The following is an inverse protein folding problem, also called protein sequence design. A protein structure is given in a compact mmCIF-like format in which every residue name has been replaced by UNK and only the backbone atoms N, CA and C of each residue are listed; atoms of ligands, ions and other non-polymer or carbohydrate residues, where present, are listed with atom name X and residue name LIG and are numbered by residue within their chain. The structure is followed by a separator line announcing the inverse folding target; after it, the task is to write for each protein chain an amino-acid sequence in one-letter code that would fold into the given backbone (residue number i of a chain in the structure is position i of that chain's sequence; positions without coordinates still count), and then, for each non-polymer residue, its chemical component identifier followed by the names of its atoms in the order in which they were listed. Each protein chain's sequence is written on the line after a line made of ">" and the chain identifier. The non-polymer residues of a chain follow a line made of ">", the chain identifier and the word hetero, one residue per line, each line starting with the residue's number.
data_IF_802829054275
#
_entry.id   IF_802829054275
#
_cell.length_a   1.000
_cell.length_b   1.000
_cell.length_c   1.000
_cell.angle_alpha   90.00
_cell.angle_beta   90.00
_cell.angle_gamma   90.00
#
_symmetry.space_group_name_H-M   'P 1'
#
loop_
_entity.id
_entity.type
_entity.pdbx_description
1 polymer ?
#
# COMPACT_ATOMS: atom_id res chain seq x y z
N UNK A 1 20.16 -32.79 -48.35
CA UNK A 1 19.94 -31.99 -49.06
C UNK A 1 18.75 -32.58 -49.54
N UNK A 2 17.45 -32.06 -48.71
CA UNK A 2 16.31 -32.70 -49.05
C UNK A 2 14.77 -31.59 -49.08
N UNK A 3 14.79 -31.75 -50.62
CA UNK A 3 13.93 -30.43 -50.82
C UNK A 3 12.07 -30.87 -49.97
N UNK A 4 11.85 -29.89 -49.34
CA UNK A 4 9.95 -29.77 -49.41
C UNK A 4 9.58 -28.87 -50.28
N UNK A 5 8.67 -29.55 -51.19
CA UNK A 5 7.87 -28.65 -51.48
C UNK A 5 6.71 -28.03 -51.12
N UNK A 6 6.28 -26.97 -50.91
CA UNK A 6 5.30 -26.08 -50.29
C UNK A 6 4.35 -26.59 -51.67
N UNK A 7 3.18 -27.16 -51.83
CA UNK A 7 1.75 -27.11 -52.58
C UNK A 7 0.67 -26.03 -51.80
N UNK A 8 0.38 -25.11 -52.79
CA UNK A 8 -0.71 -23.76 -52.34
C UNK A 8 -1.44 -24.62 -52.41
N UNK A 9 -2.92 -24.24 -51.56
CA UNK A 9 -3.89 -24.43 -51.46
C UNK A 9 -5.15 -23.77 -52.67
N UNK A 10 -4.40 -23.63 -53.43
CA UNK A 10 -5.10 -23.40 -54.71
C UNK A 10 -5.75 -24.42 -55.46
N UNK A 11 -5.51 -25.57 -55.38
CA UNK A 11 -5.47 -26.99 -56.06
C UNK A 11 -6.29 -27.93 -55.88
N UNK A 12 -7.53 -27.55 -55.48
CA UNK A 12 -8.27 -29.12 -55.40
C UNK A 12 -9.62 -28.59 -55.99
N UNK A 13 -10.03 -29.63 -56.20
CA UNK A 13 -11.01 -29.50 -57.49
C UNK A 13 -12.36 -29.18 -57.02
N UNK A 14 -13.76 -29.45 -58.14
CA UNK A 14 -14.89 -28.76 -58.12
C UNK A 14 -15.57 -29.23 -56.61
N UNK A 15 -15.12 -30.96 -56.00
CA UNK A 15 -16.00 -31.47 -54.84
C UNK A 15 -15.46 -30.27 -53.83
N UNK A 16 -14.75 -29.21 -53.72
CA UNK A 16 -14.18 -28.51 -52.54
C UNK A 16 -14.89 -27.44 -52.28
N UNK A 17 -16.01 -26.66 -53.14
CA UNK A 17 -16.76 -25.38 -53.10
C UNK A 17 -17.98 -25.59 -52.04
N UNK A 18 -18.53 -27.09 -51.41
CA UNK A 18 -19.53 -26.84 -50.21
C UNK A 18 -18.86 -26.93 -48.96
N UNK A 19 -17.28 -27.22 -49.00
CA UNK A 19 -17.19 -27.79 -48.02
C UNK A 19 -16.59 -26.47 -47.04
N UNK A 20 -15.96 -25.24 -48.07
CA UNK A 20 -15.48 -23.80 -47.54
C UNK A 20 -16.69 -23.14 -46.63
N UNK A 21 -17.87 -22.96 -47.09
CA UNK A 21 -18.96 -22.82 -46.32
C UNK A 21 -19.29 -23.35 -44.93
N UNK A 22 -18.91 -24.68 -44.73
CA UNK A 22 -19.20 -25.60 -43.64
C UNK A 22 -18.09 -24.85 -43.09
N UNK A 23 -16.55 -25.29 -43.39
CA UNK A 23 -15.50 -25.46 -42.13
C UNK A 23 -15.36 -23.77 -41.64
N UNK A 24 -16.19 -22.67 -41.83
CA UNK A 24 -16.24 -21.34 -41.52
C UNK A 24 -17.60 -21.51 -40.77
N UNK A 25 -18.72 -21.81 -41.39
CA UNK A 25 -20.00 -21.66 -40.92
C UNK A 25 -19.86 -22.81 -39.25
N UNK A 26 -19.02 -23.94 -39.50
CA UNK A 26 -18.93 -24.67 -37.65
C UNK A 26 -18.64 -24.17 -36.34
N UNK A 27 -17.36 -23.56 -37.08
CA UNK A 27 -16.22 -22.26 -35.99
C UNK A 27 -17.47 -21.22 -35.39
N UNK A 28 -17.92 -20.60 -36.37
CA UNK A 28 -18.91 -19.59 -36.21
C UNK A 28 -20.08 -19.95 -35.26
N UNK A 29 -20.96 -21.22 -35.24
CA UNK A 29 -22.53 -21.76 -35.17
C UNK A 29 -21.65 -22.05 -33.50
N UNK A 30 -20.39 -22.95 -33.91
CA UNK A 30 -19.71 -23.12 -32.20
C UNK A 30 -19.12 -21.72 -31.11
N UNK A 31 -19.20 -20.72 -32.03
CA UNK A 31 -18.98 -19.57 -31.40
C UNK A 31 -19.95 -18.92 -30.59
N UNK A 32 -21.11 -18.89 -31.56
CA UNK A 32 -22.74 -18.53 -31.07
C UNK A 32 -22.99 -19.34 -30.49
N UNK A 33 -22.92 -20.72 -29.78
CA UNK A 33 -22.97 -21.31 -29.45
C UNK A 33 -22.53 -21.13 -28.03
N UNK A 34 -21.65 -20.99 -27.92
CA UNK A 34 -20.82 -20.51 -27.04
C UNK A 34 -20.89 -18.92 -26.05
N UNK A 35 -21.19 -18.28 -26.90
CA UNK A 35 -21.67 -16.80 -26.40
C UNK A 35 -23.54 -16.77 -26.35
N UNK A 36 -24.02 -17.50 -26.57
CA UNK A 36 -25.20 -17.95 -25.98
C UNK A 36 -25.71 -18.91 -25.23
N UNK A 37 -24.85 -19.54 -25.34
CA UNK A 37 -24.87 -20.69 -23.78
C UNK A 37 -24.43 -19.92 -22.28
N UNK A 38 -23.66 -18.37 -22.74
CA UNK A 38 -23.49 -17.93 -21.38
C UNK A 38 -24.71 -16.97 -21.41
N UNK A 39 -25.80 -17.51 -21.28
CA UNK A 39 -26.95 -16.97 -20.66
C UNK A 39 -27.07 -17.48 -19.16
N UNK A 40 -27.46 -16.20 -18.29
CA UNK A 40 -27.70 -16.69 -17.20
C UNK A 40 -27.54 -17.75 -16.19
N UNK A 41 -26.65 -17.96 -15.46
CA UNK A 41 -26.14 -18.15 -14.29
C UNK A 41 -25.68 -16.97 -13.52
N UNK A 42 -26.90 -16.91 -13.10
CA UNK A 42 -26.75 -15.64 -11.65
C UNK A 42 -27.08 -16.80 -10.71
N UNK A 43 -25.86 -16.56 -10.05
CA UNK A 43 -26.07 -17.57 -8.60
C UNK A 43 -27.18 -16.52 -7.78
N UNK A 44 -28.58 -16.80 -7.74
CA UNK A 44 -29.57 -16.60 -6.70
C UNK A 44 -28.58 -17.05 -5.36
N UNK A 45 -28.23 -16.25 -4.10
CA UNK A 45 -27.38 -16.35 -3.40
C UNK A 45 -25.46 -16.37 -3.93
N UNK A 46 -25.19 -15.78 -4.15
CA UNK A 46 -23.63 -14.66 -3.85
C UNK A 46 -24.38 -13.60 -3.17
N UNK A 47 -24.00 -14.25 -1.77
CA UNK A 47 -24.04 -13.28 -0.76
C UNK A 47 -22.47 -12.08 -1.12
N UNK A 48 -23.04 -11.00 -1.31
CA UNK A 48 -21.76 -9.85 -1.29
C UNK A 48 -20.94 -10.52 -0.29
N UNK A 49 -19.23 -9.74 -0.59
CA UNK A 49 -18.38 -10.03 0.15
C UNK A 49 -18.79 -9.17 0.97
N UNK A 50 -19.58 -9.39 1.87
CA UNK A 50 -19.31 -8.55 3.54
C UNK A 50 -18.22 -9.00 3.59
N UNK A 51 -17.66 -7.88 3.71
CA UNK A 51 -16.39 -7.07 4.67
C UNK A 51 -16.76 -8.18 5.93
N UNK A 52 -16.49 -9.37 6.49
CA UNK A 52 -16.66 -9.85 7.80
C UNK A 52 -15.31 -8.95 8.37
N UNK A 53 -15.66 -7.87 8.97
CA UNK A 53 -14.70 -7.27 10.23
C UNK A 53 -14.60 -8.34 11.10
N UNK A 54 -13.21 -8.39 11.51
CA UNK A 54 -13.14 -9.79 12.56
C UNK A 54 -14.09 -9.04 13.43
N UNK A 55 -14.04 -10.21 14.09
CA UNK A 55 -15.62 -10.27 15.45
C UNK A 55 -14.51 -9.27 16.55
N UNK A 56 -15.51 -8.88 17.10
CA UNK A 56 -14.71 -7.02 18.08
C UNK A 56 -13.73 -8.07 18.85
N UNK A 57 -12.75 -7.35 19.01
CA UNK A 57 -11.50 -7.59 19.88
C UNK A 57 -12.18 -6.77 20.90
N UNK A 58 -12.88 -7.07 22.10
CA UNK A 58 -13.35 -6.24 23.39
C UNK A 58 -12.40 -5.97 23.96
N UNK A 59 -12.33 -4.59 23.46
CA UNK A 59 -11.29 -3.46 23.05
C UNK A 59 -12.26 -2.07 24.89
N UNK A 60 -11.33 -3.18 25.71
CA UNK A 60 -12.33 -1.36 26.75
C UNK A 60 -11.54 -0.55 26.62
N UNK A 61 -12.57 0.40 26.43
CA UNK A 61 -11.95 1.92 26.30
C UNK A 61 -12.38 2.32 27.42
N UNK A 62 -11.40 2.99 28.87
CA UNK A 62 -12.33 3.59 29.82
C UNK A 62 -12.97 5.27 29.23
N UNK A 63 -13.95 5.32 29.68
CA UNK A 63 -15.24 6.20 29.59
C UNK A 63 -14.74 7.55 29.42
N UNK A 64 -13.79 7.65 30.42
CA UNK A 64 -13.15 9.70 30.17
C UNK A 64 -11.85 9.98 29.57
N UNK A 65 -11.40 8.61 28.69
CA UNK A 65 -10.38 8.98 28.11
C UNK A 65 -10.03 9.25 26.39
N UNK A 66 -10.73 10.41 26.46
CA UNK A 66 -10.34 11.15 25.26
C UNK A 66 -9.07 11.69 24.18
N UNK A 67 -7.73 10.92 24.88
CA UNK A 67 -6.48 10.95 24.27
C UNK A 67 -6.88 10.02 22.73
N UNK A 68 -5.81 11.29 21.97
CA UNK A 68 -5.66 10.89 20.62
C UNK A 68 -5.12 9.13 20.61
N UNK A 69 -4.26 8.35 21.49
CA UNK A 69 -4.37 7.36 21.98
C UNK A 69 -5.40 6.70 21.80
N UNK A 70 -6.73 6.85 22.62
CA UNK A 70 -7.48 5.74 22.76
C UNK A 70 -8.19 5.91 21.14
N UNK A 71 -8.42 6.95 20.61
CA UNK A 71 -9.15 7.44 19.35
C UNK A 71 -8.68 6.06 18.39
N UNK A 72 -6.96 6.34 18.40
CA UNK A 72 -6.30 5.41 17.32
C UNK A 72 -6.46 3.81 17.63
N UNK A 73 -6.47 3.50 19.03
CA UNK A 73 -6.92 2.32 19.19
C UNK A 73 -8.15 1.62 19.14
N UNK A 74 -9.30 2.36 19.19
CA UNK A 74 -10.79 2.02 19.19
C UNK A 74 -10.98 2.23 17.67
N UNK A 75 -10.26 3.01 16.70
CA UNK A 75 -10.43 2.85 15.30
C UNK A 75 -9.85 1.52 14.23
N UNK A 76 -8.66 1.38 14.71
CA UNK A 76 -7.93 0.57 14.40
C UNK A 76 -8.19 -1.10 14.89
N UNK A 77 -7.77 -1.24 16.55
CA UNK A 77 -7.80 -2.47 17.33
C UNK A 77 -8.18 -3.25 16.83
N UNK A 78 -9.77 -3.28 16.61
CA UNK A 78 -10.86 -4.59 16.03
C UNK A 78 -10.09 -4.98 14.89
N UNK A 79 -9.84 -4.01 13.65
CA UNK A 79 -9.46 -4.31 12.31
C UNK A 79 -7.69 -5.19 12.33
N UNK A 80 -7.07 -4.98 12.88
CA UNK A 80 -5.51 -5.40 13.06
C UNK A 80 -5.48 -6.51 12.77
N UNK A 81 -4.80 -6.50 11.47
CA UNK A 81 -4.22 -7.79 10.68
C UNK A 81 -3.79 -8.98 11.89
N UNK A 82 -3.89 -10.14 12.03
CA UNK A 82 -3.14 -11.05 12.61
C UNK A 82 -1.24 -11.38 12.24
N UNK A 83 -0.69 -10.99 12.68
CA UNK A 83 0.80 -11.27 12.69
C UNK A 83 1.16 -12.52 12.04
N UNK A 84 0.48 -13.62 12.43
CA UNK A 84 0.95 -15.01 11.68
C UNK A 84 0.16 -15.51 11.05
N UNK A 85 -1.18 -14.42 10.22
CA UNK A 85 -1.95 -15.01 9.56
C UNK A 85 -1.32 -15.34 8.03
N UNK A 86 -1.63 -16.57 7.74
CA UNK A 86 -1.55 -17.59 6.56
C UNK A 86 -1.35 -16.33 5.21
N UNK A 87 -2.08 -15.81 4.98
CA UNK A 87 -2.45 -15.12 4.13
C UNK A 87 -3.13 -13.08 4.28
N UNK A 88 -3.00 -12.29 3.58
CA UNK A 88 -3.38 -11.07 3.77
C UNK A 88 -4.08 -10.96 1.91
N UNK A 89 -5.68 -10.36 2.08
CA UNK A 89 -6.11 -9.99 0.96
C UNK A 89 -6.36 -8.03 0.78
N UNK A 90 -6.00 -7.98 -0.43
CA UNK A 90 -6.22 -6.26 -0.30
C UNK A 90 -7.42 -5.92 -0.54
N UNK A 91 -7.61 -4.78 -1.01
CA UNK A 91 -9.46 -4.47 -1.34
C UNK A 91 -9.49 -4.41 -2.95
N UNK A 92 -8.41 -4.68 -3.33
CA UNK A 92 -8.84 -5.26 -5.17
C UNK A 92 -8.55 -6.55 -5.16
N UNK A 93 -8.90 -7.37 -3.81
CA UNK A 93 -9.62 -9.18 -4.13
C UNK A 93 -7.95 -9.66 -4.31
N UNK A 94 -6.70 -9.08 -4.25
CA UNK A 94 -5.25 -9.90 -4.62
C UNK A 94 -4.99 -10.51 -2.99
N UNK A 95 -5.00 -12.22 -3.23
CA UNK A 95 -4.17 -12.80 -2.01
C UNK A 95 -3.22 -13.20 -1.88
N UNK A 96 -2.33 -12.30 -1.08
CA UNK A 96 -0.69 -12.48 -0.54
C UNK A 96 -0.25 -13.39 0.22
N UNK A 97 0.35 -14.35 0.52
CA UNK A 97 0.83 -15.92 1.19
C UNK A 97 1.70 -15.36 1.47
N UNK A 98 1.99 -15.85 2.83
CA UNK A 98 3.67 -16.23 3.92
C UNK A 98 4.16 -17.24 2.99
N UNK A 99 5.23 -17.14 2.48
CA UNK A 99 6.05 -17.98 1.88
C UNK A 99 6.47 -19.48 2.78
N UNK A 100 6.07 -19.44 3.95
CA UNK A 100 6.28 -20.87 4.84
C UNK A 100 5.67 -20.52 6.42
N UNK A 101 6.42 -21.19 7.19
CA UNK A 101 5.58 -20.52 8.84
C UNK A 101 6.38 -19.51 8.99
N UNK A 102 5.45 -18.46 9.74
CA UNK A 102 5.83 -17.10 10.22
C UNK A 102 6.73 -17.51 11.01
N UNK A 103 8.02 -16.81 11.01
CA UNK A 103 9.02 -16.50 11.97
C UNK A 103 8.43 -15.62 13.09
N UNK A 104 7.77 -14.31 13.07
CA UNK A 104 6.95 -13.37 13.86
C UNK A 104 5.63 -13.59 14.24
N UNK A 105 5.77 -13.98 15.62
CA UNK A 105 3.98 -14.51 15.72
C UNK A 105 3.79 -13.98 17.06
N UNK A 106 4.88 -12.57 17.35
CA UNK A 106 4.47 -12.16 18.55
C UNK A 106 4.51 -10.28 18.16
N UNK A 107 3.97 -9.73 18.49
CA UNK A 107 3.47 -8.20 18.49
C UNK A 107 5.54 -7.61 18.83
N UNK A 108 6.07 -6.82 17.84
CA UNK A 108 7.48 -6.75 18.64
C UNK A 108 7.36 -5.44 18.91
N UNK A 109 6.18 -4.28 19.13
CA UNK A 109 5.95 -3.47 19.98
C UNK A 109 7.37 -2.45 20.03
N UNK A 110 7.50 -1.99 20.92
CA UNK A 110 9.03 -1.29 21.13
C UNK A 110 10.02 -1.73 20.60
N UNK A 111 10.54 -3.01 20.31
CA UNK A 111 11.91 -3.40 19.08
C UNK A 111 11.93 -3.04 17.95
N UNK A 112 10.89 -2.21 18.00
CA UNK A 112 10.75 -1.51 16.15
C UNK A 112 10.75 0.23 16.52
N UNK A 113 11.44 0.63 15.81
CA UNK A 113 11.62 1.94 15.68
C UNK A 113 11.40 2.65 14.33
N UNK A 114 10.06 3.51 14.12
CA UNK A 114 9.39 3.92 12.55
C UNK A 114 10.29 5.38 13.31
N UNK A 115 10.98 5.68 11.71
CA UNK A 115 12.27 6.52 12.08
C UNK A 115 11.79 7.48 11.08
N UNK A 116 11.88 8.88 11.19
CA UNK A 116 11.92 9.81 10.24
C UNK A 116 13.29 10.70 10.48
N UNK A 117 13.82 11.33 9.11
CA UNK A 117 14.73 11.72 9.28
C UNK A 117 15.15 12.94 8.96
N UNK A 118 15.37 14.38 9.08
CA UNK A 118 15.22 15.46 8.42
C UNK A 118 16.57 16.49 9.25
N UNK A 119 16.79 17.45 8.59
CA UNK A 119 17.28 18.80 8.90
C UNK A 119 16.81 19.75 9.34
N UNK A 120 15.54 19.63 8.36
CA UNK A 120 14.48 21.22 8.32
C UNK A 120 14.00 21.81 10.00
N UNK A 121 13.91 22.88 10.05
CA UNK A 121 13.04 22.99 11.37
C UNK A 121 12.21 22.56 11.46
N UNK A 122 11.26 22.62 9.91
CA UNK A 122 10.04 22.31 9.62
C UNK A 122 8.63 22.94 10.69
N UNK A 123 8.93 24.15 10.55
CA UNK A 123 7.54 25.10 11.70
C UNK A 123 7.09 26.11 10.90
N UNK A 124 7.48 26.45 9.76
CA UNK A 124 6.39 26.65 8.36
C UNK A 124 4.80 26.68 8.39
N UNK A 125 4.26 27.31 7.81
CA UNK A 125 2.69 26.83 7.46
C UNK A 125 2.58 26.00 6.72
N UNK A 126 1.67 24.62 7.21
CA UNK A 126 1.38 23.28 7.05
C UNK A 126 2.47 22.39 7.24
N UNK A 127 3.94 23.08 7.95
CA UNK A 127 4.83 21.72 8.24
C UNK A 127 4.40 21.45 9.96
N UNK A 128 5.11 19.86 10.29
CA UNK A 128 4.81 19.34 11.19
C UNK A 128 5.10 20.07 12.14
N UNK A 129 5.89 20.68 12.19
CA UNK A 129 6.67 21.73 13.16
C UNK A 129 6.03 23.01 13.90
N UNK A 130 5.02 23.29 12.83
CA UNK A 130 4.07 24.89 13.45
C UNK A 130 3.45 24.25 14.60
N UNK A 131 2.93 25.35 15.22
CA UNK A 131 1.84 25.38 16.61
C UNK A 131 1.15 25.20 16.10
N UNK A 132 0.28 25.34 15.04
CA UNK A 132 -1.12 25.02 14.48
C UNK A 132 -0.97 23.61 12.83
N UNK A 133 -1.67 23.13 12.81
CA UNK A 133 -1.66 22.28 11.79
C UNK A 133 -2.79 22.36 11.33
N UNK A 134 -3.37 22.50 10.21
CA UNK A 134 -4.62 22.24 9.18
C UNK A 134 -4.61 21.60 8.20
N UNK A 135 -5.51 20.57 8.07
CA UNK A 135 -5.64 19.84 7.13
C UNK A 135 -5.74 20.63 5.61
N UNK A 136 -6.85 21.75 5.36
CA UNK A 136 -6.53 22.29 4.42
C UNK A 136 -4.79 23.22 4.02
N UNK A 137 -4.16 22.82 3.48
CA UNK A 137 -2.84 23.45 3.11
C UNK A 137 -1.53 22.80 4.09
N UNK A 138 -1.93 21.65 4.19
CA UNK A 138 -0.87 21.16 4.82
C UNK A 138 -0.11 20.25 3.73
N UNK A 139 1.01 20.15 4.05
CA UNK A 139 2.29 20.28 3.04
C UNK A 139 2.76 18.72 2.95
N UNK A 140 2.81 17.69 2.09
CA UNK A 140 3.35 16.59 1.97
C UNK A 140 4.10 16.17 2.80
N UNK A 141 4.99 16.49 3.18
CA UNK A 141 6.21 16.24 3.75
C UNK A 141 5.25 16.04 5.49
N UNK A 142 4.87 16.62 6.07
CA UNK A 142 4.27 16.64 7.03
C UNK A 142 3.11 15.62 7.19
N UNK A 143 2.24 15.51 6.31
CA UNK A 143 1.29 14.29 6.02
C UNK A 143 1.83 12.99 5.83
N UNK A 144 3.41 12.60 5.24
CA UNK A 144 3.64 11.06 5.29
C UNK A 144 4.19 10.94 6.93
N UNK A 145 5.01 11.90 7.39
CA UNK A 145 5.22 12.18 9.36
C UNK A 145 4.58 11.61 9.92
N UNK A 146 3.16 12.40 9.73
CA UNK A 146 1.83 11.92 10.79
C UNK A 146 1.17 10.53 10.07
N UNK A 147 1.57 9.97 9.29
CA UNK A 147 1.55 8.43 8.26
C UNK A 147 1.89 7.86 9.47
N UNK A 148 3.43 7.88 9.58
CA UNK A 148 4.71 7.20 10.16
C UNK A 148 4.10 7.33 11.57
N UNK A 149 4.00 8.46 12.14
CA UNK A 149 3.20 8.50 13.53
C UNK A 149 2.14 7.62 14.10
N UNK A 150 1.44 7.84 13.05
CA UNK A 150 0.52 6.99 13.32
C UNK A 150 0.48 5.37 12.94
N UNK A 151 1.21 4.97 11.92
CA UNK A 151 1.21 3.68 12.03
C UNK A 151 2.29 3.29 13.42
N UNK A 152 3.05 3.65 13.56
CA UNK A 152 3.57 3.33 14.94
C UNK A 152 2.92 3.49 15.79
N UNK A 153 2.02 4.37 16.17
CA UNK A 153 1.04 4.24 16.82
C UNK A 153 -0.19 3.21 17.07
N UNK A 154 -0.31 2.66 15.96
CA UNK A 154 -1.70 1.45 15.99
C UNK A 154 -0.94 0.12 15.96
N UNK A 155 -0.01 0.42 16.05
CA UNK A 155 1.03 -1.34 16.66
C UNK A 155 1.69 -1.09 17.49
N UNK A 156 1.87 -0.07 18.38
CA UNK A 156 2.74 0.08 19.64
C UNK A 156 4.39 0.13 19.07
N UNK A 157 4.58 0.47 18.40
CA UNK A 157 6.29 0.88 17.64
C UNK A 157 7.08 1.76 18.45
N UNK A 158 8.26 2.29 18.47
CA UNK A 158 8.33 3.12 18.96
C UNK A 158 8.41 4.47 17.57
N UNK A 159 8.28 5.65 17.67
CA UNK A 159 8.20 6.67 16.74
C UNK A 159 9.62 7.46 17.18
N UNK A 160 10.76 8.32 16.43
CA UNK A 160 11.58 9.44 16.19
C UNK A 160 11.02 10.00 14.93
N UNK A 161 11.38 11.13 15.32
CA UNK A 161 11.75 12.23 14.70
C UNK A 161 12.91 12.82 14.66
N UNK A 162 13.98 12.37 14.20
CA UNK A 162 15.94 13.14 14.42
C UNK A 162 15.91 14.07 13.47
N UNK A 163 15.99 15.43 13.85
CA UNK A 163 16.56 16.45 13.66
C UNK A 163 17.91 16.11 13.65
N UNK A 164 18.36 16.19 11.94
CA UNK A 164 19.90 15.46 11.47
C UNK A 164 20.62 16.59 11.67
N UNK A 165 21.75 16.98 12.15
CA UNK A 165 22.76 17.66 11.66
C UNK A 165 22.79 18.02 10.19
N UNK A 166 23.56 19.03 9.99
CA UNK A 166 23.18 19.43 8.50
C UNK A 166 25.19 19.20 8.10
N UNK A 167 24.86 18.70 6.79
CA UNK A 167 26.71 18.23 6.06
C UNK A 167 26.58 19.72 4.79
N UNK A 168 27.62 20.49 5.47
CA UNK A 168 27.94 21.44 4.64
C UNK A 168 28.83 20.93 3.29
N UNK A 169 29.52 19.80 2.97
CA UNK A 169 30.32 18.65 2.19
C UNK A 169 29.09 18.11 1.33
N UNK A 170 28.30 17.99 1.59
CA UNK A 170 27.26 16.94 1.00
C UNK A 170 25.68 16.96 0.69
N UNK A 171 24.99 16.28 -0.29
CA UNK A 171 23.96 16.78 -0.32
C UNK A 171 23.07 16.06 1.12
N UNK A 172 21.97 16.41 1.23
CA UNK A 172 21.06 16.61 2.85
C UNK A 172 20.38 15.50 2.47
N UNK A 173 19.99 14.15 1.68
CA UNK A 173 19.83 12.92 1.75
C UNK A 173 20.81 12.04 2.08
N UNK A 174 21.96 12.43 2.23
CA UNK A 174 22.94 11.66 3.01
C UNK A 174 22.76 11.55 5.05
N UNK A 175 21.90 12.62 5.07
CA UNK A 175 21.93 12.91 6.58
C UNK A 175 21.01 10.98 7.18
N UNK A 176 20.62 10.67 6.58
CA UNK A 176 19.76 9.85 7.09
C UNK A 176 20.89 8.37 7.23
N UNK A 177 21.50 8.06 6.70
CA UNK A 177 22.44 7.19 6.77
C UNK A 177 23.36 6.96 8.35
N UNK A 178 24.10 8.06 8.53
CA UNK A 178 24.42 8.15 10.03
C UNK A 178 23.48 8.37 10.92
N UNK A 179 22.55 8.26 10.75
CA UNK A 179 20.95 8.92 11.79
C UNK A 179 20.67 7.12 11.99
N UNK A 180 20.31 6.49 10.94
CA UNK A 180 20.07 4.99 10.83
C UNK A 180 20.78 4.27 11.31
N UNK A 181 22.19 4.30 11.59
CA UNK A 181 23.61 3.83 12.23
C UNK A 181 23.27 3.81 13.47
N UNK A 182 22.46 4.72 14.27
CA UNK A 182 22.96 5.54 15.63
C UNK A 182 21.32 4.70 16.23
N UNK A 183 20.38 5.27 15.87
CA UNK A 183 19.21 4.22 15.61
C UNK A 183 18.77 3.15 15.91
N UNK A 184 19.86 2.51 15.18
CA UNK A 184 20.17 0.40 15.74
C UNK A 184 20.79 0.36 16.83
N UNK A 185 21.40 1.39 17.35
CA UNK A 185 22.40 0.94 18.78
C UNK A 185 20.93 1.30 19.96
N UNK A 186 20.05 1.56 19.79
CA UNK A 186 19.16 1.18 20.94
C UNK A 186 17.72 0.65 20.58
N UNK A 187 17.26 0.09 19.03
CA UNK A 187 16.17 -0.67 18.42
C UNK A 187 16.30 -2.08 17.73
N UNK A 188 15.70 -3.03 18.11
CA UNK A 188 16.20 -4.30 17.05
C UNK A 188 15.78 -3.91 15.05
N UNK A 189 15.03 -3.43 15.48
CA UNK A 189 14.92 -3.21 14.23
C UNK A 189 14.73 -1.46 14.08
N UNK A 190 15.10 -1.01 12.37
CA UNK A 190 14.44 0.12 12.74
C UNK A 190 13.47 0.09 10.99
N UNK A 191 13.03 0.97 10.73
CA UNK A 191 12.01 1.62 9.36
C UNK A 191 12.18 2.44 9.25
N UNK A 192 13.57 2.98 8.22
CA UNK A 192 13.20 4.70 7.99
C UNK A 192 12.51 4.52 6.66
N UNK A 193 11.58 5.84 6.16
CA UNK A 193 10.54 6.18 5.58
C UNK A 193 10.86 7.52 5.35
N UNK A 194 11.50 8.16 3.97
CA UNK A 194 11.07 9.63 3.39
C UNK A 194 9.88 9.96 3.54
N UNK A 195 9.60 11.53 3.44
CA UNK A 195 8.23 11.98 4.05
C UNK A 195 7.16 11.54 3.04
N UNK A 196 7.56 11.37 1.55
CA UNK A 196 6.48 10.56 0.67
C UNK A 196 6.69 9.20 0.94
N UNK A 197 6.65 8.76 1.61
CA UNK A 197 6.52 7.36 1.66
C UNK A 197 5.30 6.98 2.94
N UNK A 198 4.58 5.94 2.50
CA UNK A 198 3.78 5.53 3.57
C UNK A 198 3.01 4.03 3.58
N UNK A 199 2.67 3.52 4.88
CA UNK A 199 2.00 2.54 4.82
C UNK A 199 0.97 2.52 4.15
N UNK A 200 0.41 1.78 2.95
CA UNK A 200 -1.06 1.74 2.11
C UNK A 200 -2.09 0.63 3.15
N UNK A 201 -1.97 0.13 3.76
CA UNK A 201 -2.56 -0.57 4.77
C UNK A 201 -2.18 -0.27 6.54
N UNK A 202 -2.56 0.90 6.93
CA UNK A 202 -1.96 0.81 8.62
C UNK A 202 -2.49 -0.26 9.53
N UNK A 203 -3.16 -0.84 9.35
CA UNK A 203 -3.79 -1.90 10.20
C UNK A 203 -2.99 -3.41 9.91
N UNK A 204 -2.31 -3.50 8.79
CA UNK A 204 -1.23 -4.10 8.33
C UNK A 204 -0.03 -4.41 9.25
N UNK A 205 0.30 -4.66 10.39
CA UNK A 205 1.36 -4.95 11.07
C UNK A 205 2.86 -5.29 10.31
N UNK A 206 3.79 -4.83 10.61
CA UNK A 206 5.31 -4.80 10.12
C UNK A 206 5.88 -6.58 10.65
N UNK A 207 5.48 -6.95 11.28
CA UNK A 207 5.85 -8.14 11.61
C UNK A 207 5.69 -9.31 10.79
N UNK A 208 3.54 -8.76 10.05
CA UNK A 208 3.35 -9.74 8.80
C UNK A 208 3.93 -9.72 7.83
N UNK A 209 4.47 -8.18 7.22
CA UNK A 209 5.21 -7.85 6.06
C UNK A 209 6.58 -8.58 5.74
N UNK A 210 7.10 -8.54 7.79
CA UNK A 210 8.55 -9.10 7.56
C UNK A 210 8.69 -10.65 7.49
N UNK A 211 7.51 -11.18 8.12
CA UNK A 211 7.18 -12.50 7.29
C UNK A 211 6.90 -12.87 6.15
N UNK A 212 6.31 -12.11 5.33
CA UNK A 212 5.80 -12.34 3.50
C UNK A 212 7.25 -11.88 2.71
N UNK A 213 8.09 -11.27 3.24
CA UNK A 213 9.65 -10.68 2.90
C UNK A 213 10.69 -11.54 2.85
N UNK A 214 10.11 -12.53 4.10
CA UNK A 214 11.02 -13.35 4.76
C UNK A 214 12.25 -13.06 5.42
N UNK A 215 12.24 -12.09 6.35
CA UNK A 215 13.66 -11.51 7.29
C UNK A 215 13.94 -12.91 8.09
N UNK A 216 15.15 -12.88 7.73
CA UNK A 216 15.75 -14.11 8.58
C UNK A 216 16.87 -12.84 9.70
N UNK A 217 17.50 -13.74 10.71
CA UNK A 217 18.17 -13.41 11.64
C UNK A 217 19.56 -12.49 10.67
N UNK A 218 20.04 -13.33 9.78
CA UNK A 218 21.08 -12.81 8.66
C UNK A 218 20.98 -11.46 7.62
N UNK A 219 19.62 -11.12 7.69
CA UNK A 219 19.22 -9.86 6.90
C UNK A 219 19.42 -8.45 7.70
N UNK A 220 20.72 -7.88 7.21
CA UNK A 220 21.34 -6.20 7.55
C UNK A 220 20.24 -5.50 7.21
N UNK A 221 19.54 -5.58 5.68
CA UNK A 221 18.75 -4.42 5.66
C UNK A 221 17.38 -5.35 4.09
N UNK A 222 16.39 -4.45 4.29
CA UNK A 222 15.47 -4.46 3.05
C UNK A 222 15.18 -3.52 2.65
N UNK A 223 15.10 -3.37 1.00
CA UNK A 223 14.80 -2.20 0.65
C UNK A 223 14.35 -2.52 -1.01
N UNK A 224 13.50 -1.78 -1.28
CA UNK A 224 12.53 -2.04 -2.79
C UNK A 224 13.51 -1.73 -3.94
N UNK A 225 13.54 -2.89 -4.68
CA UNK A 225 14.24 -2.40 -6.45
C UNK A 225 13.60 -0.94 -7.22
N UNK A 226 14.49 -0.56 -7.81
CA UNK A 226 13.79 1.20 -8.21
C UNK A 226 13.31 0.74 -9.44
N UNK A 227 12.29 1.35 -9.82
CA UNK A 227 11.32 1.24 -11.13
C UNK A 227 12.19 0.98 -11.97
N UNK A 228 11.91 0.38 -13.21
CA UNK A 228 13.20 -0.20 -14.37
C UNK A 228 12.96 0.85 -15.58
N UNK A 229 13.76 2.25 -15.19
CA UNK A 229 14.20 3.82 -15.78
C UNK A 229 15.50 3.54 -16.38
N UNK A 230 16.29 4.45 -17.24
CA UNK A 230 17.82 4.28 -17.70
C UNK A 230 18.55 4.83 -16.65
N UNK A 231 17.97 5.86 -15.99
CA UNK A 231 18.44 6.37 -15.06
C UNK A 231 18.88 5.50 -13.40
N UNK A 232 18.01 3.96 -13.39
CA UNK A 232 17.97 3.96 -11.86
C UNK A 232 19.04 2.47 -11.89
N UNK A 233 19.94 2.53 -12.46
CA UNK A 233 21.19 1.53 -12.72
C UNK A 233 22.55 2.21 -12.31
N UNK A 234 22.99 1.35 -11.92
CA UNK A 234 24.65 1.20 -11.07
C UNK A 234 25.76 1.11 -12.72
N UNK A 235 26.88 1.01 -12.01
CA UNK A 235 27.62 0.94 -13.10
C UNK A 235 27.81 -0.05 -13.85
N UNK A 236 27.28 -1.53 -12.97
CA UNK A 236 27.59 -2.99 -13.47
C UNK A 236 26.07 -3.34 -14.21
N UNK A 237 25.10 -2.07 -14.06
CA UNK A 237 24.03 -2.93 -15.07
C UNK A 237 22.97 -3.14 -14.25
N UNK A 238 23.13 -2.69 -12.81
CA UNK A 238 22.16 -3.80 -11.80
C UNK A 238 21.37 -2.33 -11.38
N UNK A 239 19.86 -2.37 -11.23
CA UNK A 239 18.66 -1.71 -10.44
C UNK A 239 19.35 -0.96 -9.46
N UNK A 240 19.34 -0.05 -9.19
CA UNK A 240 19.34 0.49 -7.58
C UNK A 240 18.65 0.03 -6.55
N UNK A 241 18.55 0.14 -5.35
CA UNK A 241 17.36 -0.32 -4.42
C UNK A 241 17.41 0.69 -3.93
N UNK A 242 15.99 1.09 -3.73
CA UNK A 242 15.29 2.86 -3.51
C UNK A 242 15.76 2.62 -2.15
N UNK A 243 16.10 3.26 -1.55
CA UNK A 243 17.11 4.10 -0.30
C UNK A 243 15.65 5.25 0.66
N UNK A 244 14.60 5.17 0.29
CA UNK A 244 13.29 6.34 0.35
C UNK A 244 12.56 5.22 1.68
N UNK A 245 12.80 3.76 1.47
CA UNK A 245 12.10 2.56 2.24
C UNK A 245 13.13 2.17 2.98
N UNK A 246 13.35 1.89 4.07
CA UNK A 246 14.55 0.84 4.38
C UNK A 246 14.18 0.28 5.68
N UNK A 247 14.64 -1.19 5.72
CA UNK A 247 14.23 -2.06 6.93
C UNK A 247 15.18 -2.34 7.37
N UNK A 248 15.54 -2.45 8.52
CA UNK A 248 17.29 -2.58 8.73
C UNK A 248 16.87 -3.28 10.65
N UNK A 249 17.95 -4.37 10.47
CA UNK A 249 17.99 -5.04 11.64
C UNK A 249 19.31 -5.20 12.64
N UNK A 250 19.43 -4.58 13.37
CA UNK A 250 20.41 -4.35 14.65
C UNK A 250 21.50 -6.14 14.66
N UNK A 251 22.27 -5.87 13.89
CA UNK A 251 23.37 -6.67 13.81
C UNK A 251 25.28 -5.87 14.10
N UNK A 252 26.00 -6.61 14.97
CA UNK A 252 27.35 -5.79 14.40
C UNK A 252 27.67 -5.73 12.77
N UNK A 253 27.40 -6.76 11.89
CA UNK A 253 27.61 -6.51 10.49
C UNK A 253 26.53 -5.37 10.09
N UNK A 254 25.48 -5.40 10.50
CA UNK A 254 24.54 -3.91 9.91
C UNK A 254 25.43 -2.82 10.45
N UNK A 255 25.99 -2.50 11.42
CA UNK A 255 26.63 -1.53 12.40
C UNK A 255 28.09 -0.91 11.11
N UNK A 256 28.69 -2.08 10.98
CA UNK A 256 29.83 -2.27 10.01
C UNK A 256 29.25 -1.33 8.80
N UNK A 257 28.17 -2.55 8.05
CA UNK A 257 27.35 -1.69 6.87
C UNK A 257 26.85 -0.04 6.58
N UNK A 258 26.56 0.37 7.56
CA UNK A 258 25.91 1.55 7.56
C UNK A 258 27.54 2.31 8.20
N UNK A 259 28.19 1.92 8.40
CA UNK A 259 29.34 2.72 9.02
C UNK A 259 30.24 2.76 7.36
N UNK A 260 30.74 1.94 6.51
CA UNK A 260 30.92 1.76 5.44
C UNK A 260 30.18 2.75 4.26
N UNK A 261 28.63 2.94 4.56
CA UNK A 261 27.69 3.39 3.67
C UNK A 261 28.12 5.23 4.20
N UNK A 262 28.07 5.38 5.48
CA UNK A 262 28.03 6.71 6.15
C UNK A 262 29.48 7.54 5.66
N UNK A 263 31.07 6.62 5.88
CA UNK A 263 32.01 6.84 5.49
C UNK A 263 32.48 6.79 3.75
N UNK A 264 31.39 5.92 3.12
CA UNK A 264 31.86 6.32 1.38
C UNK A 264 32.04 7.72 1.07
N UNK A 265 31.62 8.99 1.40
CA UNK A 265 32.14 10.01 0.63
C UNK A 265 33.64 10.23 1.11
N UNK A 266 34.17 9.74 2.26
CA UNK A 266 35.65 10.33 2.51
C UNK A 266 36.71 9.73 1.49
N UNK A 267 36.46 8.62 1.07
CA UNK A 267 37.00 7.17 0.54
C UNK A 267 38.14 7.10 1.12
N UNK A 268 37.62 6.53 2.03
CA UNK A 268 38.86 5.45 3.23
C UNK A 268 38.46 4.40 2.61
N UNK A 269 37.03 3.45 2.61
CA UNK A 269 37.08 2.41 1.77
C UNK A 269 37.05 2.29 0.01
N UNK A 270 36.46 2.95 0.02
CA UNK A 270 35.48 3.20 -1.59
C UNK A 270 36.09 4.12 -2.08
N UNK A 271 37.21 4.01 -3.12
CA UNK A 271 37.93 4.80 -4.13
C UNK A 271 36.87 5.00 -5.10
N UNK A 272 36.64 6.58 -4.88
CA UNK A 272 35.60 6.75 -6.31
C UNK A 272 34.27 6.94 -5.74
N UNK A 273 33.93 7.12 -4.53
CA UNK A 273 32.89 7.12 -3.82
C UNK A 273 32.51 8.82 -3.59
N UNK A 274 33.29 9.80 -3.44
CA UNK A 274 33.46 11.28 -3.29
C UNK A 274 32.22 11.84 -4.32
N UNK A 275 32.32 11.36 -5.44
CA UNK A 275 31.03 12.11 -6.47
C UNK A 275 29.78 11.89 -6.27
N UNK A 276 29.49 10.89 -5.28
CA UNK A 276 28.34 10.83 -4.55
C UNK A 276 27.89 11.75 -3.27
N UNK A 277 28.74 12.57 -3.25
CA UNK A 277 28.42 13.24 -2.60
C UNK A 277 27.60 14.62 -3.14
N UNK A 278 27.59 14.50 -4.52
CA UNK A 278 26.87 15.52 -4.56
C UNK A 278 25.93 15.36 -6.27
N UNK A 279 26.58 14.12 -7.20
CA UNK A 279 26.06 13.20 -7.78
C UNK A 279 24.61 12.80 -7.82
N UNK A 280 24.06 12.66 -8.04
CA UNK A 280 22.24 11.95 -8.09
C UNK A 280 22.78 10.58 -8.77
N UNK A 281 22.05 9.54 -7.61
CA UNK A 281 21.44 9.50 -6.33
C UNK A 281 21.50 9.45 -5.53
N UNK A 282 23.20 9.84 -5.08
CA UNK A 282 23.33 10.33 -3.64
C UNK A 282 24.21 8.69 -2.94
N UNK A 283 23.35 9.26 -1.88
CA UNK A 283 23.55 7.84 -1.03
C UNK A 283 23.31 6.61 -1.78
N UNK A 284 21.99 6.71 -2.34
CA UNK A 284 21.41 5.36 -3.22
C UNK A 284 22.25 4.91 -3.73
N UNK A 285 22.96 5.48 -4.97
CA UNK A 285 24.07 5.74 -5.63
C UNK A 285 25.14 4.75 -5.36
N UNK A 286 25.76 5.30 -4.31
CA UNK A 286 26.47 5.00 -3.25
C UNK A 286 26.56 3.46 -2.82
N UNK A 287 25.75 3.03 -2.00
CA UNK A 287 24.99 2.03 -1.84
C UNK A 287 25.12 1.13 -3.27
N UNK A 288 24.32 1.35 -4.33
CA UNK A 288 24.50 0.74 -5.46
C UNK A 288 25.68 0.43 -6.30
N UNK A 289 26.48 1.40 -6.42
CA UNK A 289 27.97 1.54 -6.57
C UNK A 289 28.97 0.43 -5.72
N UNK A 290 28.81 0.48 -4.55
CA UNK A 290 29.50 -0.31 -3.71
C UNK A 290 29.44 -0.97 -2.58
N UNK A 291 28.50 -0.58 -1.87
CA UNK A 291 27.73 -1.56 -0.86
C UNK A 291 27.35 -2.71 -0.96
N UNK A 292 26.68 -2.47 -1.86
CA UNK A 292 25.64 -3.82 -2.71
C UNK A 292 26.87 -5.06 -2.55
N UNK A 293 27.77 -4.84 -3.12
CA UNK A 293 29.09 -5.43 -3.27
C UNK A 293 29.93 -6.42 -2.42
N UNK A 294 29.89 -6.02 -1.68
CA UNK A 294 30.50 -5.88 -0.31
C UNK A 294 29.99 -6.83 0.78
N UNK A 295 28.47 -6.48 0.65
CA UNK A 295 27.37 -6.69 1.40
C UNK A 295 26.48 -7.71 0.92
N UNK A 296 27.18 -9.05 -0.06
CA UNK A 296 26.56 -9.58 -0.60
C UNK A 296 26.31 -11.18 -0.16
N UNK A 297 26.05 -11.50 0.39
CA UNK A 297 25.87 -12.54 1.17
C UNK A 297 24.18 -12.98 0.89
N UNK A 298 23.75 -14.40 0.91
CA UNK A 298 22.58 -14.62 0.53
C UNK A 298 21.19 -14.16 0.85
N UNK A 299 21.16 -13.53 2.06
CA UNK A 299 20.81 -12.84 3.38
C UNK A 299 20.48 -11.83 3.50
N UNK A 300 21.92 -11.27 3.38
CA UNK A 300 22.80 -9.71 3.63
C UNK A 300 21.41 -7.89 3.38
N UNK A 301 21.08 -8.46 2.07
CA UNK A 301 20.69 -7.16 1.69
C UNK A 301 19.22 -8.37 0.67
N UNK A 302 18.06 -8.07 1.10
CA UNK A 302 16.58 -8.38 0.75
C UNK A 302 16.51 -7.46 0.19
N UNK A 303 15.87 -7.86 -1.55
CA UNK A 303 15.32 -7.11 -2.60
C UNK A 303 13.59 -7.17 -2.14
N UNK A 304 13.28 -6.12 -1.83
CA UNK A 304 11.81 -6.18 -2.06
C UNK A 304 11.13 -5.84 -3.62
N UNK A 305 10.28 -6.07 -3.76
CA UNK A 305 9.80 -6.23 -4.96
C UNK A 305 9.17 -4.50 -5.08
N UNK A 306 9.19 -3.77 -6.32
CA UNK A 306 8.56 -2.71 -6.56
C UNK A 306 7.53 -2.11 -6.43
N UNK A 307 6.72 -3.38 -7.17
CA UNK A 307 5.51 -3.22 -6.94
C UNK A 307 4.91 -2.89 -5.87
N UNK A 308 5.91 -3.66 -4.79
CA UNK A 308 4.96 -3.71 -3.56
C UNK A 308 5.38 -2.80 -2.42
N UNK A 309 6.79 -2.34 -2.64
CA UNK A 309 7.40 -1.55 -1.95
C UNK A 309 8.18 -0.13 -1.96
N UNK A 310 7.89 0.18 -3.32
CA UNK A 310 7.57 1.23 -4.16
C UNK A 310 7.02 1.97 -5.26
N UNK A 311 6.96 3.11 -5.58
CA UNK A 311 5.98 3.63 -6.24
C UNK A 311 4.83 3.81 -5.54
N UNK A 312 3.55 4.03 -6.49
CA UNK A 312 2.00 4.42 -5.99
C UNK A 312 1.48 4.19 -7.41
N UNK A 313 -0.28 4.29 -7.22
CA UNK A 313 -0.83 3.98 -8.39
C UNK A 313 -0.80 4.55 -9.61
N UNK A 314 -0.30 5.95 -9.42
CA UNK A 314 0.08 6.76 -10.32
C UNK A 314 1.68 6.18 -11.58
N UNK A 315 1.98 5.42 -10.48
CA UNK A 315 3.55 5.00 -10.96
C UNK A 315 3.46 4.03 -11.85
N UNK A 316 2.07 3.28 -12.02
CA UNK A 316 2.04 1.92 -12.71
C UNK A 316 2.35 2.08 -13.82
N UNK A 317 2.27 3.18 -14.43
CA UNK A 317 2.74 3.31 -16.26
C UNK A 317 3.92 3.53 -16.49
N UNK A 318 5.60 4.02 -15.12
CA UNK A 318 6.11 4.27 -15.10
C UNK A 318 7.29 3.07 -14.23
N UNK A 319 7.22 2.11 -14.88
CA UNK A 319 7.80 1.22 -14.23
C UNK A 319 7.14 -0.07 -14.02
N UNK A 320 6.10 -0.02 -13.21
CA UNK A 320 5.14 -1.17 -13.23
C UNK A 320 4.97 -1.08 -11.15
N UNK A 321 5.97 0.11 -10.46
CA UNK A 321 5.89 0.28 -9.44
C UNK A 321 4.69 0.39 -8.69
N UNK A 322 3.62 -0.03 -8.36
CA UNK A 322 2.33 0.37 -7.88
C UNK A 322 1.91 0.74 -6.24
N UNK A 323 2.86 -0.24 -5.56
CA UNK A 323 3.10 0.41 -3.96
C UNK A 323 2.27 -0.36 -3.35
N UNK A 324 1.45 -1.65 -3.35
CA UNK A 324 0.65 -2.11 -3.14
C UNK A 324 0.84 -2.29 -1.43
N UNK A 325 1.51 -2.41 -0.43
CA UNK A 325 2.08 -2.43 1.09
C UNK A 325 2.32 -0.56 1.33
N UNK A 326 3.33 -0.31 0.42
CA UNK A 326 4.42 0.93 0.81
C UNK A 326 4.20 1.47 -0.16
N UNK A 327 3.51 2.63 -0.24
CA UNK A 327 3.73 3.49 -1.33
C UNK A 327 4.73 4.65 -1.44
N UNK A 328 5.31 4.68 -2.48
CA UNK A 328 6.19 6.06 -2.61
C UNK A 328 5.99 7.02 -3.27
N UNK A 329 5.49 8.15 -3.28
CA UNK A 329 4.57 9.49 -4.27
C UNK A 329 5.83 10.17 -4.81
N UNK A 330 6.52 9.38 -5.02
CA UNK A 330 8.20 10.27 -5.99
C UNK A 330 7.74 10.59 -7.86
N UNK A 331 6.33 10.23 -8.27
CA UNK A 331 5.80 10.78 -9.35
C UNK A 331 4.74 12.14 -8.85
N UNK A 332 3.88 11.95 -7.95
CA UNK A 332 3.32 13.31 -7.00
C UNK A 332 3.30 12.94 -5.71
N UNK A 333 4.20 14.00 -5.30
CA UNK A 333 3.88 14.15 -3.91
C UNK A 333 3.26 14.63 -3.20
N UNK A 334 2.50 15.35 -4.36
CA UNK A 334 0.64 16.22 -3.60
C UNK A 334 0.20 15.39 -3.09
N UNK A 335 -0.14 13.97 -3.89
CA UNK A 335 -0.72 12.85 -3.48
C UNK A 335 -0.93 12.31 -2.09
N UNK A 336 0.17 12.60 -1.16
CA UNK A 336 0.57 12.26 0.04
C UNK A 336 -0.10 12.61 1.36
N UNK A 337 -0.74 13.65 1.20
CA UNK A 337 -2.05 14.31 2.11
C UNK A 337 -3.36 13.93 1.93
N UNK A 338 -3.57 13.59 0.36
CA UNK A 338 -4.90 13.32 0.39
C UNK A 338 -4.83 11.37 0.54
N UNK A 339 -3.65 10.60 0.38
CA UNK A 339 -3.48 9.54 0.90
C UNK A 339 -3.79 9.43 2.59
N UNK A 340 -3.31 9.94 3.14
CA UNK A 340 -3.33 10.25 4.52
C UNK A 340 -4.99 9.95 5.24
N UNK A 341 -5.55 11.22 4.63
CA UNK A 341 -6.92 11.34 4.48
C UNK A 341 -7.89 9.83 4.05
N UNK A 342 -7.51 9.32 3.01
CA UNK A 342 -7.89 8.03 2.50
C UNK A 342 -7.51 6.90 3.55
N UNK A 343 -6.20 6.59 3.97
CA UNK A 343 -6.00 5.82 5.18
C UNK A 343 -6.84 5.98 6.44
N UNK A 344 -7.20 6.85 6.86
CA UNK A 344 -8.33 7.14 7.66
C UNK A 344 -9.88 6.76 7.70
N UNK A 345 -10.16 7.38 6.42
CA UNK A 345 -11.72 7.14 5.97
C UNK A 345 -11.98 6.00 5.80
N UNK A 346 -10.93 5.27 5.04
CA UNK A 346 -11.25 4.21 5.05
C UNK A 346 -11.92 2.71 5.91
N UNK A 347 -11.26 3.24 7.24
CA UNK A 347 -11.76 2.58 8.18
C UNK A 347 -12.76 3.58 9.10
N UNK A 348 -13.02 4.24 8.87
CA UNK A 348 -13.49 5.29 9.63
C UNK A 348 -15.49 5.12 9.26
N UNK A 349 -15.57 5.30 8.17
CA UNK A 349 -16.48 5.43 7.43
C UNK A 349 -17.45 4.07 7.10
N UNK A 350 -16.99 2.68 7.39
CA UNK A 350 -17.67 1.40 7.71
C UNK A 350 -18.08 1.84 8.79
N UNK A 351 -17.30 1.86 9.90
CA UNK A 351 -17.81 2.12 11.07
C UNK A 351 -19.08 3.19 10.97
N UNK A 352 -18.96 4.05 10.75
CA UNK A 352 -19.93 5.35 10.67
C UNK A 352 -21.39 4.76 10.76
N UNK A 353 -20.98 3.90 9.08
CA UNK A 353 -22.46 3.38 8.61
C UNK A 353 -22.73 2.08 9.68
N UNK A 354 -22.28 1.16 10.02
CA UNK A 354 -22.21 0.48 11.20
C UNK A 354 -23.03 1.01 12.37
N UNK A 355 -22.91 2.33 12.84
CA UNK A 355 -23.29 3.01 13.60
C UNK A 355 -25.07 3.73 13.24
N UNK A 356 -24.33 3.96 12.44
CA UNK A 356 -26.35 4.81 11.42
C UNK A 356 -26.90 3.32 11.16
N UNK A 357 -26.79 2.24 11.29
CA UNK A 357 -27.54 0.99 10.51
C UNK A 357 -28.07 0.89 12.25
N UNK A 358 -27.09 0.41 12.98
CA UNK A 358 -27.44 -0.05 14.41
C UNK A 358 -28.56 0.50 15.18
N UNK A 359 -28.59 2.25 14.97
CA UNK A 359 -29.63 3.02 15.22
C UNK A 359 -30.59 3.47 14.53
N UNK A 360 -31.10 2.67 13.36
CA UNK A 360 -31.80 3.23 12.39
C UNK A 360 -33.21 3.36 13.06
N UNK A 361 -33.58 2.67 14.11
CA UNK A 361 -34.93 2.31 14.49
C UNK A 361 -35.17 4.65 15.36
N UNK A 362 -33.86 5.01 15.69
CA UNK A 362 -34.20 6.39 16.56
C UNK A 362 -34.52 7.73 15.25
N UNK A 363 -33.63 7.22 13.99
CA UNK A 363 -33.66 8.34 13.05
C UNK A 363 -34.37 7.64 11.36
N UNK A 364 -34.28 6.28 11.68
CA UNK A 364 -35.32 6.30 10.03
C UNK A 364 -36.96 6.44 10.71
N UNK A 365 -37.59 7.36 9.54
CA UNK A 365 -38.70 7.33 9.93
C UNK A 365 -39.42 7.40 8.42
N UNK A 366 -39.90 5.55 8.81
CA UNK A 366 -40.20 4.88 7.17
C UNK A 366 -41.93 5.59 6.67
N UNK A 367 -42.00 6.67 6.12
CA UNK A 367 -43.26 7.47 5.64
C UNK A 367 -43.65 6.58 4.63
N UNK A 368 -43.10 5.69 3.73
CA UNK A 368 -43.78 5.17 2.58
C UNK A 368 -44.92 4.34 2.81
N UNK A 369 -45.44 3.95 3.83
CA UNK A 369 -46.90 3.45 4.13
C UNK A 369 -47.66 4.77 4.44
N UNK A 370 -47.42 5.95 4.02
CA UNK A 370 -48.17 7.08 4.31
C UNK A 370 -48.40 7.92 3.19
N UNK A 371 -49.52 8.39 2.96
CA UNK A 371 -50.23 9.95 1.93
C UNK A 371 -50.18 10.79 2.46
N UNK A 372 -50.08 11.93 1.70
CA UNK A 372 -50.21 13.53 2.10
C UNK A 372 -51.90 13.75 1.45
N UNK A 373 -52.74 14.24 2.85
CA UNK A 373 -53.82 14.94 2.28
C UNK A 373 -53.58 16.42 3.24
N UNK A 374 -53.75 17.78 2.37
CA UNK A 374 -53.50 18.82 2.42
C UNK A 374 -51.67 18.43 3.20
N UNK A 375 -51.50 18.33 4.38
CA UNK A 375 -50.30 19.21 5.11
C UNK A 375 -50.38 17.61 5.87
N UNK A 376 -51.51 16.88 5.93
CA UNK A 376 -51.23 15.80 7.36
C UNK A 376 -50.44 14.74 6.49
N UNK A 377 -50.11 13.60 7.25
CA UNK A 377 -49.58 12.10 6.52
C UNK A 377 -50.83 10.89 7.10
N UNK A 378 -51.46 10.59 6.32
CA UNK A 378 -52.03 9.93 6.30
C UNK A 378 -51.71 8.10 6.25
N UNK A 379 -52.30 7.27 6.78
CA UNK A 379 -51.74 5.91 6.75
C UNK A 379 -52.53 5.46 5.46
N UNK A 380 -51.88 4.57 4.18
CA UNK A 380 -52.14 4.39 3.50
C UNK A 380 -53.12 3.01 3.75
N UNK A 381 -54.08 2.87 3.47
CA UNK A 381 -55.06 1.69 2.92
C UNK A 381 -54.51 0.40 2.65
N UNK A 382 -54.42 -0.47 2.79
CA UNK A 382 -54.32 -2.19 2.30
C UNK A 382 -54.07 -2.13 0.31
N UNK A 383 -55.47 -1.58 -0.08
CA UNK A 383 -55.94 -1.43 -1.39
C UNK A 383 -54.81 -0.45 -1.90
N UNK A 384 -54.28 0.65 -1.28
CA UNK A 384 -53.34 2.03 -1.92
C UNK A 384 -52.33 1.07 -1.90
N UNK A 385 -51.79 0.55 -0.75
CA UNK A 385 -50.45 0.02 -0.82
C UNK A 385 -50.06 -1.25 -1.71
N UNK A 386 -51.50 -2.19 -2.07
CA UNK A 386 -51.02 -2.74 -3.13
C UNK A 386 -51.22 -2.21 -4.53
N UNK A 387 -51.65 -1.33 -4.59
CA UNK A 387 -51.26 -0.49 -6.13
C UNK A 387 -50.53 0.10 -6.51
N UNK A 388 -49.79 1.26 -5.02
CA UNK A 388 -48.59 1.46 -5.30
C UNK A 388 -46.95 0.68 -5.33
N UNK A 389 -47.38 -0.35 -5.12
CA UNK A 389 -46.58 -1.92 -5.36
C UNK A 389 -45.88 -2.11 -6.74
N UNK A 390 -48.13 -2.05 -7.57
CA UNK A 390 -47.70 -2.69 -8.82
C UNK A 390 -47.34 -1.19 -9.80
N UNK A 391 -47.48 -0.07 -9.56
CA UNK A 391 -47.45 1.24 -10.03
C UNK A 391 -45.52 0.99 -10.44
N UNK A 392 -44.74 0.37 -9.51
CA UNK A 392 -43.08 0.80 -9.69
C UNK A 392 -42.84 1.50 -9.25
N UNK A 393 -41.54 2.09 -9.33
CA UNK A 393 -40.70 3.18 -9.03
C UNK A 393 -41.05 4.05 -9.82
N UNK A 394 -42.28 5.03 -10.85
CA UNK A 394 -42.08 6.21 -10.86
C UNK A 394 -42.13 7.14 -10.07
N UNK A 395 -41.16 8.43 -10.97
CA UNK A 395 -41.21 9.03 -9.87
C UNK A 395 -40.26 9.11 -8.82
N UNK A 396 -39.28 8.29 -8.55
CA UNK A 396 -38.10 8.98 -7.50
C UNK A 396 -37.38 9.86 -8.04
N UNK A 397 -37.02 10.71 -7.45
CA UNK A 397 -35.89 11.79 -7.45
C UNK A 397 -34.52 10.91 -8.14
N UNK A 398 -34.19 10.98 -9.67
CA UNK A 398 -33.18 10.59 -9.92
C UNK A 398 -32.34 11.52 -9.52
N UNK A 399 -30.85 11.32 -8.73
CA UNK A 399 -29.96 12.39 -8.71
C UNK A 399 -28.79 12.74 -9.48
N UNK A 400 -28.92 11.46 -10.67
CA UNK A 400 -28.02 11.39 -11.86
C UNK A 400 -27.16 11.17 -11.42
N UNK A 401 -26.39 10.76 -10.46
CA UNK A 401 -24.78 10.31 -10.00
C UNK A 401 -24.36 8.80 -10.16
#
# INVERSE_FOLDING_TARGET
>A
MGDYSYQALANMGPQGRWRRPLLIAIPIVLLFMLFSSSVSYTPSSATEPQIEFPTAQNTSIPEEDTSMSTIIKALYGPILHPIDAANFTDEDGDVYRLPGKPKFTQKLGKKVLILDIDSRPLTGKGQLMNKELKWKGMRPLSAGMLSHYMFASIHGYDYKFIRAPDYADRWGTWVKVPMMKEALKTHDYIVFMDSDVMFHYPHLPLEWLLNYWNMTDDTLAMMSIDPNEPQNYDSRGNRYLNTGFVIARQSKRTQEMYKAWAECPSETKYKGCARWKQDWAHEQAAFGNYLRYDYDRPDDIRVLPCVEANGAPEAANRGGCKGVFVRHFWVDKNLVAKNLADSVMQYFLPRLHQLYMSTASEHIVDAKGFKLEGAELIELTEEEKEAKEKEGKKNQKDEGF
#
